data_IF_285455972514
#
_entry.id   IF_285455972514
#
_cell.length_a   1.000
_cell.length_b   1.000
_cell.length_c   1.000
_cell.angle_alpha   90.00
_cell.angle_beta   90.00
_cell.angle_gamma   90.00
#
_symmetry.space_group_name_H-M   'P 1'
#
loop_
_entity.id
_entity.type
_entity.pdbx_description
1 polymer ?
#
# COMPACT_ATOMS: atom_id res chain seq x y z
N UNK A 1 -36.32 5.50 -16.92
CA UNK A 1 -35.67 4.94 -15.98
C UNK A 1 -34.12 4.99 -16.11
N UNK A 2 -33.43 5.25 -15.22
CA UNK A 2 -32.26 5.77 -15.47
C UNK A 2 -31.49 4.74 -14.43
N UNK A 3 -31.07 3.25 -14.34
CA UNK A 3 -30.38 2.42 -13.88
C UNK A 3 -29.03 3.47 -13.37
N UNK A 4 -28.92 4.05 -12.34
CA UNK A 4 -27.79 4.13 -11.46
C UNK A 4 -27.22 2.57 -10.76
N UNK A 5 -26.65 1.73 -11.87
CA UNK A 5 -25.57 0.45 -11.70
C UNK A 5 -24.53 1.70 -10.41
N UNK A 6 -25.07 1.47 -9.52
CA UNK A 6 -23.82 1.66 -7.97
C UNK A 6 -22.71 0.12 -8.66
N UNK A 7 -21.91 0.55 -9.05
CA UNK A 7 -20.74 0.09 -9.02
C UNK A 7 -20.07 -0.21 -7.73
N UNK A 8 -20.31 -0.93 -7.22
CA UNK A 8 -20.12 -1.37 -5.27
C UNK A 8 -18.99 -2.17 -5.73
N UNK A 9 -17.82 -1.14 -6.21
CA UNK A 9 -16.56 -1.66 -6.19
C UNK A 9 -16.42 -2.72 -5.07
N UNK A 10 -16.60 -3.84 -5.05
CA UNK A 10 -16.43 -4.57 -3.63
C UNK A 10 -15.09 -4.64 -2.76
N UNK A 11 -15.35 -4.06 -1.76
CA UNK A 11 -14.24 -3.85 -0.58
C UNK A 11 -12.90 -4.15 -0.77
N UNK A 12 -13.03 -6.06 -0.97
CA UNK A 12 -12.13 -6.31 -1.19
C UNK A 12 -11.00 -6.05 -2.88
N UNK A 13 -11.54 -5.85 -3.48
CA UNK A 13 -10.83 -5.22 -4.66
C UNK A 13 -10.31 -3.92 -4.61
N UNK A 14 -10.94 -3.25 -4.14
CA UNK A 14 -10.15 -1.63 -3.61
C UNK A 14 -9.28 -1.99 -2.83
N UNK A 15 -9.28 -3.11 -1.61
CA UNK A 15 -8.24 -3.39 -1.19
C UNK A 15 -6.79 -4.07 -1.81
N UNK A 16 -7.19 -4.64 -2.05
CA UNK A 16 -6.38 -5.84 -3.20
C UNK A 16 -5.53 -4.40 -3.92
N UNK A 17 -6.17 -3.74 -4.63
CA UNK A 17 -6.01 -2.56 -5.78
C UNK A 17 -4.82 -1.91 -4.71
N UNK A 18 -5.12 -1.12 -3.40
CA UNK A 18 -4.41 -0.37 -2.59
C UNK A 18 -2.85 -1.09 -2.32
N UNK A 19 -2.94 -2.66 -1.85
CA UNK A 19 -1.82 -3.40 -1.85
C UNK A 19 -0.88 -3.51 -3.25
N UNK A 20 -1.65 -3.73 -4.43
CA UNK A 20 -0.67 -3.63 -5.47
C UNK A 20 0.08 -2.59 -5.98
N UNK A 21 -0.66 -1.15 -5.28
CA UNK A 21 -0.45 0.04 -5.51
C UNK A 21 1.33 -0.04 -4.68
N UNK A 22 1.00 -0.35 -3.17
CA UNK A 22 1.93 -0.13 -2.32
C UNK A 22 3.16 -1.30 -2.88
N UNK A 23 2.74 -2.20 -3.38
CA UNK A 23 3.90 -3.05 -3.68
C UNK A 23 4.58 -2.74 -4.74
N UNK A 24 4.28 -1.84 -6.15
CA UNK A 24 4.47 -1.62 -6.86
C UNK A 24 5.67 0.01 -6.59
N UNK A 25 5.19 0.50 -5.80
CA UNK A 25 5.83 1.75 -4.93
C UNK A 25 7.38 0.91 -4.27
N UNK A 26 7.13 -0.19 -4.06
CA UNK A 26 8.48 -1.12 -3.41
C UNK A 26 9.23 -0.88 -4.39
N UNK A 27 8.51 -1.84 -5.34
CA UNK A 27 9.95 -2.17 -6.33
C UNK A 27 10.08 -1.62 -7.86
N UNK A 28 9.40 -0.13 -7.75
CA UNK A 28 10.01 0.92 -8.78
C UNK A 28 10.65 1.86 -7.92
N UNK A 29 10.56 1.82 -6.80
CA UNK A 29 11.14 2.60 -5.80
C UNK A 29 12.49 3.36 -6.01
N UNK A 30 13.30 3.00 -6.87
CA UNK A 30 14.72 3.34 -7.96
C UNK A 30 14.29 4.27 -8.75
N UNK A 31 13.68 3.53 -9.82
CA UNK A 31 13.26 4.33 -11.30
C UNK A 31 11.95 5.57 -11.02
N UNK A 32 11.22 5.31 -10.37
CA UNK A 32 9.83 6.21 -10.38
C UNK A 32 9.92 7.26 -8.68
N UNK A 33 8.95 8.33 -9.05
CA UNK A 33 8.63 8.87 -7.97
C UNK A 33 7.58 8.54 -7.43
N UNK A 34 8.03 7.67 -5.71
CA UNK A 34 7.10 6.77 -5.14
C UNK A 34 6.20 7.48 -4.20
N UNK A 35 6.66 9.08 -4.29
CA UNK A 35 5.49 10.23 -3.36
C UNK A 35 4.31 10.48 -4.30
N UNK A 36 3.86 9.55 -4.73
CA UNK A 36 2.22 9.87 -5.96
C UNK A 36 1.29 9.68 -4.49
N UNK A 37 0.18 10.61 -5.12
CA UNK A 37 -0.93 11.02 -4.58
C UNK A 37 -1.81 9.14 -4.48
N UNK A 38 -1.49 8.16 -5.16
CA UNK A 38 -2.32 7.39 -5.27
C UNK A 38 -1.25 6.24 -4.08
N UNK A 39 -0.03 6.62 -3.86
CA UNK A 39 0.63 5.90 -3.06
C UNK A 39 0.35 6.32 -1.46
N UNK A 40 -0.08 7.52 -1.33
CA UNK A 40 -0.63 7.97 -0.51
C UNK A 40 -2.07 7.60 0.40
N UNK A 41 -2.89 7.80 -0.76
CA UNK A 41 -4.18 7.60 -0.84
C UNK A 41 -4.57 5.65 -0.64
N UNK A 42 -3.76 4.68 -0.96
CA UNK A 42 -3.63 3.49 -0.72
C UNK A 42 -3.29 3.46 1.07
N UNK A 43 -2.43 4.25 1.43
CA UNK A 43 -1.67 4.28 2.99
C UNK A 43 -2.76 4.94 3.76
N UNK A 44 -3.33 5.78 3.23
CA UNK A 44 -4.59 5.92 4.20
C UNK A 44 -5.90 5.19 4.51
N UNK A 45 -6.14 4.92 2.83
CA UNK A 45 -7.13 3.99 3.11
C UNK A 45 -6.76 2.46 3.60
N UNK A 46 -6.22 1.81 3.98
CA UNK A 46 -5.78 0.52 4.56
C UNK A 46 -5.48 0.85 5.69
N UNK A 47 -4.64 2.17 6.05
CA UNK A 47 -4.60 2.70 7.62
C UNK A 47 -5.87 2.70 8.66
N UNK A 48 -6.99 3.27 7.48
CA UNK A 48 -8.73 3.80 8.36
C UNK A 48 -8.81 2.25 8.76
N UNK A 49 -8.74 0.98 8.79
CA UNK A 49 -9.13 -0.72 8.96
C UNK A 49 -7.91 -1.13 9.60
N UNK A 50 -6.45 -0.69 10.01
CA UNK A 50 -5.80 -1.31 10.68
C UNK A 50 -5.25 -0.54 11.87
N UNK A 51 -5.81 -1.14 13.43
CA UNK A 51 -5.19 -0.93 14.37
C UNK A 51 -3.55 -0.56 14.37
N UNK A 52 -2.98 -0.95 13.83
CA UNK A 52 -1.43 -1.10 13.99
C UNK A 52 -0.98 0.04 12.97
N UNK A 53 -0.31 1.27 13.46
CA UNK A 53 -0.12 2.19 12.70
C UNK A 53 1.24 2.08 11.93
N UNK A 54 2.31 1.32 12.88
CA UNK A 54 4.05 1.00 13.09
C UNK A 54 4.41 1.24 11.39
N UNK A 55 3.56 0.20 10.75
CA UNK A 55 3.89 -0.19 9.48
C UNK A 55 3.61 0.58 8.47
N UNK A 56 3.04 1.89 8.35
CA UNK A 56 2.58 2.81 8.07
C UNK A 56 3.15 4.03 8.31
N UNK A 57 3.92 4.35 9.35
CA UNK A 57 4.66 5.21 9.61
C UNK A 57 5.82 4.58 8.88
N UNK A 58 6.27 3.61 9.13
CA UNK A 58 7.55 3.05 8.90
C UNK A 58 7.69 3.43 6.96
N UNK A 59 6.57 3.27 6.58
CA UNK A 59 6.26 3.35 5.11
C UNK A 59 6.48 4.93 4.67
N UNK A 60 5.47 5.69 5.23
CA UNK A 60 5.95 6.85 4.90
C UNK A 60 7.15 7.47 5.06
N UNK A 61 7.82 7.12 6.36
CA UNK A 61 9.58 7.13 6.25
C UNK A 61 10.34 7.04 4.93
N UNK A 62 10.47 5.85 4.85
CA UNK A 62 10.52 5.19 3.57
C UNK A 62 10.55 6.42 2.07
N UNK A 63 9.29 7.00 2.08
CA UNK A 63 8.89 7.12 0.91
C UNK A 63 9.68 9.15 0.71
N UNK A 64 10.09 9.13 2.24
CA UNK A 64 10.97 10.79 2.34
C UNK A 64 11.93 10.37 1.96
N UNK A 65 12.63 9.49 2.25
CA UNK A 65 14.26 8.94 2.14
C UNK A 65 14.87 9.68 0.72
N UNK A 66 16.15 10.13 0.95
CA UNK A 66 16.75 10.58 -0.66
C UNK A 66 17.82 9.29 -1.13
N UNK A 67 18.10 8.41 0.10
CA UNK A 67 19.13 7.46 -0.79
C UNK A 67 17.71 6.04 -0.81
N UNK A 68 18.49 5.59 -2.15
CA UNK A 68 17.34 4.49 -2.66
C UNK A 68 17.87 2.89 -2.16
N UNK A 69 19.11 2.60 -1.06
CA UNK A 69 18.97 1.68 -0.13
C UNK A 69 17.93 1.74 0.74
N UNK A 70 18.44 2.87 1.31
CA UNK A 70 17.33 3.30 2.43
C UNK A 70 15.91 3.25 2.67
N UNK A 71 15.33 4.07 1.86
CA UNK A 71 14.33 4.02 0.83
C UNK A 71 13.72 2.71 0.71
N UNK A 72 14.36 1.67 0.01
CA UNK A 72 13.82 0.32 -0.41
C UNK A 72 13.51 -0.56 0.58
N UNK A 73 14.66 -0.43 1.95
CA UNK A 73 14.28 -1.10 3.06
C UNK A 73 12.92 -0.85 3.75
N UNK A 74 12.87 0.43 4.04
CA UNK A 74 11.95 1.21 5.12
C UNK A 74 10.72 0.61 4.54
N UNK A 75 10.46 0.76 2.53
CA UNK A 75 9.20 0.45 2.11
C UNK A 75 9.24 -0.95 2.01
N UNK A 76 10.02 -2.03 1.94
CA UNK A 76 9.71 -3.13 2.31
C UNK A 76 9.39 -3.59 3.66
N UNK A 77 10.41 -3.42 4.72
CA UNK A 77 9.62 -3.47 5.69
C UNK A 77 8.35 -3.17 6.47
N UNK A 78 7.87 -1.62 5.93
CA UNK A 78 6.78 -0.86 6.30
C UNK A 78 5.65 -2.40 5.57
N UNK A 79 5.90 -2.27 4.30
CA UNK A 79 4.61 -2.82 3.57
C UNK A 79 4.63 -4.38 4.15
N UNK A 80 5.76 -5.55 4.61
CA UNK A 80 5.84 -6.34 5.64
C UNK A 80 5.08 -5.99 6.37
N UNK A 81 5.12 -4.84 7.51
CA UNK A 81 4.25 -4.60 8.56
C UNK A 81 2.97 -5.05 8.43
N UNK A 82 2.10 -4.35 7.45
CA UNK A 82 1.13 -3.71 6.87
C UNK A 82 0.55 -5.16 6.38
N UNK A 83 0.99 -5.73 5.83
CA UNK A 83 0.54 -6.73 5.15
C UNK A 83 0.34 -8.55 6.33
N UNK A 84 1.22 -8.18 7.51
CA UNK A 84 0.61 -8.46 8.85
C UNK A 84 -0.03 -8.60 9.21
N UNK A 85 -0.44 -7.03 9.91
CA UNK A 85 -1.42 -6.91 10.41
C UNK A 85 -2.44 -6.78 9.66
N UNK A 86 -2.78 -6.18 8.66
CA UNK A 86 -4.27 -6.29 7.86
C UNK A 86 -4.46 -7.78 7.87
N UNK A 87 -3.87 -8.92 7.59
CA UNK A 87 -4.16 -10.12 7.35
C UNK A 87 -4.04 -10.15 5.82
N UNK A 88 -3.29 -9.26 5.39
CA UNK A 88 -3.12 -9.90 3.74
C UNK A 88 -2.40 -11.41 3.45
N UNK A 89 -3.09 -12.15 3.54
CA UNK A 89 -2.91 -13.55 2.84
C UNK A 89 -2.37 -13.66 1.17
N UNK A 90 -1.14 -13.02 0.80
CA UNK A 90 -0.98 -13.41 -0.73
C UNK A 90 -2.00 -14.57 -1.17
N UNK A 91 -2.60 -14.55 -2.16
CA UNK A 91 -3.15 -15.87 -2.50
C UNK A 91 -2.20 -16.34 -3.68
N UNK A 92 -1.16 -16.69 -3.73
CA UNK A 92 -0.07 -17.24 -4.08
C UNK A 92 1.18 -17.95 -2.98
N UNK A 93 0.59 -19.71 -2.91
CA UNK A 93 1.72 -20.80 -2.74
C UNK A 93 0.82 -21.84 -1.37
N UNK A 94 0.29 -22.49 -2.06
CA UNK A 94 1.21 -23.68 -2.86
C UNK A 94 2.07 -24.53 -2.83
#
# INVERSE_FOLDING_TARGET
MWNAVKNEVPRRHLRQEAFNTLEKAVCECIEFDVRSNEVYAALDFLQKSCPNKWGFTLFREGLEQFDWNIRAQYLREGLSYIKKHTGYTSASGS
#
